data_IF_636545713969
#
_entry.id   IF_636545713969
#
_cell.length_a   1.000
_cell.length_b   1.000
_cell.length_c   1.000
_cell.angle_alpha   90.00
_cell.angle_beta   90.00
_cell.angle_gamma   90.00
#
_symmetry.space_group_name_H-M   'P 1'
#
loop_
_entity.id
_entity.type
_entity.pdbx_description
1 polymer ?
#
# COMPACT_ATOMS: atom_id res chain seq x y z
N UNK A 1 25.47 -19.03 -48.02
CA UNK A 1 25.60 -17.49 -47.00
C UNK A 1 25.03 -17.70 -46.38
N UNK A 2 22.96 -16.66 -46.57
CA UNK A 2 22.57 -16.23 -45.81
C UNK A 2 21.53 -17.45 -44.77
N UNK A 3 21.54 -18.64 -45.28
CA UNK A 3 21.10 -19.26 -44.41
C UNK A 3 21.71 -19.93 -43.17
N UNK A 4 22.94 -20.16 -43.16
CA UNK A 4 23.97 -19.99 -42.34
C UNK A 4 23.87 -18.56 -41.36
N UNK A 5 24.17 -17.34 -41.79
CA UNK A 5 24.20 -16.25 -41.05
C UNK A 5 22.79 -16.16 -40.18
N UNK A 6 21.52 -16.49 -40.59
CA UNK A 6 19.96 -16.82 -39.83
C UNK A 6 20.13 -17.79 -38.93
N UNK A 7 21.29 -19.01 -39.22
CA UNK A 7 20.78 -20.02 -38.03
C UNK A 7 21.69 -19.36 -37.11
N UNK A 8 22.86 -18.86 -37.32
CA UNK A 8 23.91 -18.06 -36.46
C UNK A 8 22.81 -17.39 -34.96
N UNK A 9 22.49 -16.31 -36.08
CA UNK A 9 21.20 -14.95 -35.66
C UNK A 9 20.38 -16.02 -34.94
N UNK A 10 19.94 -17.35 -35.25
CA UNK A 10 18.26 -17.63 -34.45
C UNK A 10 19.50 -18.35 -32.97
N UNK A 11 20.17 -18.76 -33.36
CA UNK A 11 21.02 -19.53 -32.39
C UNK A 11 21.32 -18.73 -31.19
N UNK A 12 21.83 -17.31 -31.57
CA UNK A 12 22.08 -16.34 -30.29
C UNK A 12 20.88 -16.08 -29.47
N UNK A 13 19.66 -15.74 -30.74
CA UNK A 13 18.65 -15.33 -29.90
C UNK A 13 18.37 -16.39 -28.74
N UNK A 14 17.83 -17.51 -29.17
CA UNK A 14 17.90 -18.53 -28.43
C UNK A 14 18.70 -18.60 -26.59
N UNK A 15 20.02 -18.90 -27.33
CA UNK A 15 21.18 -18.61 -25.91
C UNK A 15 20.38 -17.40 -25.13
N UNK A 16 20.50 -15.85 -25.76
CA UNK A 16 19.69 -14.89 -24.49
C UNK A 16 18.65 -15.27 -24.36
N UNK A 17 18.20 -15.70 -24.88
CA UNK A 17 16.65 -16.12 -24.00
C UNK A 17 16.37 -17.14 -23.26
N UNK A 18 17.18 -18.14 -23.34
CA UNK A 18 17.96 -19.11 -22.19
C UNK A 18 18.49 -18.18 -21.31
N UNK A 19 19.45 -17.66 -21.13
CA UNK A 19 20.34 -16.63 -21.06
C UNK A 19 19.11 -16.15 -19.95
N UNK A 20 18.93 -15.42 -20.12
CA UNK A 20 17.80 -14.83 -19.38
C UNK A 20 16.48 -15.32 -18.69
N UNK A 21 16.00 -16.60 -19.17
CA UNK A 21 15.39 -17.33 -18.46
C UNK A 21 15.88 -17.78 -17.09
N UNK A 22 17.20 -18.14 -17.56
CA UNK A 22 18.22 -18.87 -16.00
C UNK A 22 18.17 -17.50 -15.12
N UNK A 23 19.11 -16.36 -15.62
CA UNK A 23 19.00 -15.43 -14.99
C UNK A 23 17.88 -14.97 -13.91
N UNK A 24 16.39 -14.91 -14.74
CA UNK A 24 15.48 -14.75 -14.02
C UNK A 24 15.52 -15.86 -12.77
N UNK A 25 15.20 -16.55 -13.22
CA UNK A 25 15.04 -17.68 -11.70
C UNK A 25 15.77 -18.01 -11.27
N UNK A 26 16.83 -17.49 -11.40
CA UNK A 26 18.07 -17.51 -10.24
C UNK A 26 18.13 -16.82 -9.14
N UNK A 27 17.69 -15.37 -9.89
CA UNK A 27 17.55 -13.88 -9.26
C UNK A 27 16.24 -13.28 -8.61
N UNK A 28 15.18 -13.86 -8.87
CA UNK A 28 13.64 -13.04 -8.41
C UNK A 28 13.33 -13.74 -7.14
N UNK A 29 14.35 -13.98 -6.30
CA UNK A 29 13.76 -14.13 -4.67
C UNK A 29 15.32 -13.85 -4.07
N UNK A 30 16.40 -12.62 -4.73
CA UNK A 30 16.92 -11.99 -3.77
C UNK A 30 16.58 -11.93 -2.47
N UNK A 31 17.33 -12.61 -1.69
CA UNK A 31 17.31 -12.48 -0.24
C UNK A 31 18.30 -10.91 0.74
N UNK A 32 17.46 -10.43 1.30
CA UNK A 32 18.76 -8.98 2.33
C UNK A 32 18.59 -9.52 3.34
N UNK A 33 20.09 -9.42 3.98
CA UNK A 33 20.10 -9.78 5.67
C UNK A 33 20.37 -8.02 6.07
N UNK A 34 19.76 -7.29 6.30
CA UNK A 34 20.00 -6.04 6.81
C UNK A 34 19.21 -5.50 8.26
N UNK A 35 19.65 -5.41 8.89
CA UNK A 35 19.20 -5.26 10.58
C UNK A 35 17.98 -4.45 10.78
N UNK A 36 16.83 -4.58 11.30
CA UNK A 36 15.50 -3.98 11.45
C UNK A 36 16.08 -3.33 12.44
N UNK A 37 14.95 -2.04 12.61
CA UNK A 37 15.60 -0.74 13.46
C UNK A 37 15.72 -0.99 14.81
N UNK A 38 16.60 -0.49 16.29
CA UNK A 38 15.94 -1.16 17.23
C UNK A 38 14.87 -0.48 18.21
N UNK A 39 13.90 -1.24 17.82
CA UNK A 39 12.58 -0.63 18.39
C UNK A 39 12.39 -1.98 18.66
N UNK A 40 11.07 -1.84 19.74
CA UNK A 40 10.82 -2.90 20.74
C UNK A 40 9.16 -2.17 20.57
N UNK A 41 8.05 -3.52 20.86
CA UNK A 41 6.56 -3.26 21.22
C UNK A 41 6.54 -3.04 22.20
N UNK A 42 5.11 -2.45 22.91
CA UNK A 42 5.15 -1.93 24.19
C UNK A 42 4.25 -2.82 24.87
N UNK A 43 3.70 -2.90 25.77
CA UNK A 43 2.63 -3.46 26.63
C UNK A 43 1.96 -2.26 27.34
N UNK A 44 2.42 -1.30 27.07
CA UNK A 44 1.66 0.40 27.57
C UNK A 44 0.51 0.25 27.02
N UNK A 45 -0.63 0.29 27.71
CA UNK A 45 -2.25 0.36 27.40
C UNK A 45 -2.47 1.88 26.43
N UNK A 46 -1.59 3.03 26.46
CA UNK A 46 -1.58 4.27 25.79
C UNK A 46 -1.51 4.11 24.61
N UNK A 47 -0.12 3.18 24.29
CA UNK A 47 0.95 2.81 23.19
C UNK A 47 -0.24 1.84 22.19
N UNK A 48 -0.79 0.92 22.96
CA UNK A 48 -1.89 0.17 22.26
C UNK A 48 -2.42 0.68 22.09
N UNK A 49 -3.25 1.50 22.38
CA UNK A 49 -4.86 2.50 22.08
C UNK A 49 -4.19 3.09 20.59
N UNK A 50 -3.13 3.72 21.12
CA UNK A 50 -2.52 4.52 19.64
C UNK A 50 -2.64 3.67 18.83
N UNK A 51 -2.25 2.57 18.67
CA UNK A 51 -1.95 1.80 17.80
C UNK A 51 -2.98 1.24 17.25
N UNK A 52 -4.11 0.89 17.95
CA UNK A 52 -5.18 0.58 17.84
C UNK A 52 -6.25 1.65 16.92
N UNK A 53 -5.83 2.74 16.86
CA UNK A 53 -6.11 3.90 15.82
C UNK A 53 -5.81 3.97 14.61
N UNK A 54 -4.51 4.17 14.53
CA UNK A 54 -3.45 3.79 13.57
C UNK A 54 -4.09 2.65 12.51
N UNK A 55 -3.80 1.84 13.45
CA UNK A 55 -4.36 0.31 12.19
C UNK A 55 -5.77 -0.02 11.56
N UNK A 56 -6.61 0.43 12.39
CA UNK A 56 -8.22 0.67 12.18
C UNK A 56 -8.34 1.91 11.36
N UNK A 57 -7.69 3.07 11.29
CA UNK A 57 -8.03 3.72 11.05
C UNK A 57 -6.68 4.73 9.88
N UNK A 58 -6.11 5.46 10.17
CA UNK A 58 -4.84 6.17 9.16
C UNK A 58 -4.14 5.25 8.52
N UNK A 59 -3.39 4.37 9.17
CA UNK A 59 -2.82 3.24 8.29
C UNK A 59 -3.24 2.27 7.75
N UNK A 60 -4.84 2.13 7.81
CA UNK A 60 -5.80 1.50 7.07
C UNK A 60 -5.32 -0.21 6.83
N UNK A 61 -4.78 -0.74 7.98
CA UNK A 61 -4.50 -2.47 7.60
C UNK A 61 -5.09 -3.31 7.18
N UNK A 62 -6.55 -3.48 7.58
CA UNK A 62 -7.60 -4.39 7.30
C UNK A 62 -8.39 -3.65 5.87
N UNK A 63 -7.62 -2.89 5.33
CA UNK A 63 -8.01 -2.73 3.61
C UNK A 63 -7.09 -4.23 3.04
N UNK A 64 -7.01 -4.51 3.89
CA UNK A 64 -6.07 -6.28 3.29
C UNK A 64 -5.59 -6.84 3.89
N UNK A 65 -5.09 -6.94 5.08
CA UNK A 65 -5.12 -7.49 5.77
C UNK A 65 -5.86 -8.93 6.53
N UNK A 66 -7.10 -8.66 5.67
CA UNK A 66 -8.60 -10.14 5.75
C UNK A 66 -8.66 -11.24 5.16
N UNK A 67 -9.43 -11.58 5.48
CA UNK A 67 -9.29 -13.67 4.85
C UNK A 67 -10.09 -13.95 3.26
N UNK A 68 -10.73 -12.40 3.14
CA UNK A 68 -11.21 -12.70 1.71
C UNK A 68 -12.70 -11.56 1.55
N UNK A 69 -13.23 -11.31 0.91
CA UNK A 69 -13.71 -10.18 -0.01
C UNK A 69 -15.21 -9.66 1.10
N UNK A 70 -15.57 -10.45 1.46
CA UNK A 70 -17.10 -10.51 2.75
C UNK A 70 -15.88 -9.82 4.00
N UNK A 71 -14.99 -10.12 4.12
CA UNK A 71 -14.22 -9.20 5.58
C UNK A 71 -13.93 -8.03 5.11
N UNK A 72 -13.43 -8.20 3.89
CA UNK A 72 -13.00 -7.05 3.29
C UNK A 72 -14.09 -5.89 3.05
N UNK A 73 -15.21 -6.27 2.84
CA UNK A 73 -16.73 -5.38 2.81
C UNK A 73 -17.01 -5.01 4.31
N UNK A 74 -17.03 -6.25 5.32
CA UNK A 74 -16.80 -5.56 6.29
C UNK A 74 -16.51 -4.87 7.52
N UNK A 75 -15.44 -5.02 7.05
CA UNK A 75 -13.93 -4.02 7.63
C UNK A 75 -14.29 -2.65 6.94
N UNK A 76 -14.86 -2.46 5.84
CA UNK A 76 -14.77 -1.36 5.37
C UNK A 76 -15.65 -0.55 5.58
N UNK A 77 -16.93 -1.55 6.52
CA UNK A 77 -18.04 -0.93 7.16
C UNK A 77 -18.10 -0.40 8.27
N UNK A 78 -16.47 -0.72 8.66
CA UNK A 78 -16.51 -0.86 10.29
C UNK A 78 -16.62 -1.49 11.33
N UNK A 79 -17.40 -2.96 10.77
CA UNK A 79 -17.19 -4.22 11.58
C UNK A 79 -15.47 -4.73 12.06
N UNK A 80 -16.05 -5.08 13.11
CA UNK A 80 -14.74 -5.60 13.41
C UNK A 80 -14.47 -7.52 13.38
N UNK A 81 -13.65 -7.16 12.42
CA UNK A 81 -13.39 -8.57 10.97
C UNK A 81 -11.68 -9.01 12.31
N UNK A 82 -11.04 -9.99 11.85
CA UNK A 82 -9.94 -10.34 12.14
C UNK A 82 -8.96 -10.30 11.06
N UNK A 83 -7.61 -9.78 11.66
CA UNK A 83 -6.43 -9.45 10.90
C UNK A 83 -5.94 -10.85 10.62
N UNK A 84 -6.29 -11.73 10.01
CA UNK A 84 -5.74 -13.08 9.56
C UNK A 84 -5.49 -13.23 8.09
N UNK A 85 -5.50 -11.92 7.26
CA UNK A 85 -5.03 -12.38 6.19
C UNK A 85 -5.41 -13.32 4.99
N UNK A 86 -5.18 -13.46 4.09
CA UNK A 86 -5.54 -13.96 3.25
C UNK A 86 -6.41 -13.79 1.93
N UNK A 87 -7.30 -12.52 1.51
CA UNK A 87 -7.64 -12.36 0.48
C UNK A 87 -6.37 -12.09 -0.78
N UNK A 88 -6.91 -12.76 -1.89
CA UNK A 88 -6.27 -12.52 -3.06
C UNK A 88 -6.14 -11.46 -3.63
N UNK A 89 -4.96 -10.80 -3.77
CA UNK A 89 -4.89 -9.40 -4.27
C UNK A 89 -4.25 -9.49 -5.87
N UNK A 90 -4.90 -9.77 -7.15
CA UNK A 90 -4.13 -10.07 -7.89
C UNK A 90 -3.37 -8.96 -8.40
N UNK A 91 -2.30 -8.84 -9.30
CA UNK A 91 -1.45 -7.45 -10.00
C UNK A 91 -1.09 -7.97 -10.91
N UNK A 92 -2.43 -8.05 -12.13
CA UNK A 92 -2.54 -8.67 -13.16
C UNK A 92 -1.32 -9.36 -13.51
N UNK A 93 -0.47 -8.95 -14.96
CA UNK A 93 0.44 -9.90 -15.12
C UNK A 93 1.34 -10.52 -14.37
N UNK A 94 2.17 -9.29 -13.17
CA UNK A 94 2.57 -9.75 -12.43
C UNK A 94 2.48 -11.24 -11.13
N UNK A 95 0.85 -11.43 -11.07
CA UNK A 95 0.53 -12.81 -10.42
C UNK A 95 -0.25 -12.26 -9.13
N UNK A 96 -0.29 -13.18 -8.26
CA UNK A 96 -0.86 -12.97 -7.17
C UNK A 96 -0.53 -12.55 -6.06
N UNK A 97 -0.80 -12.20 -4.68
CA UNK A 97 -0.28 -11.63 -3.50
C UNK A 97 -1.36 -12.31 -2.47
N UNK A 98 -1.12 -12.36 -1.44
CA UNK A 98 -2.00 -12.70 0.00
C UNK A 98 -1.50 -12.14 0.86
N UNK A 99 -1.81 -10.98 1.57
CA UNK A 99 -1.55 -10.34 2.62
C UNK A 99 -1.39 -11.34 3.86
N UNK A 100 -0.93 -11.26 4.74
CA UNK A 100 -0.10 -12.39 5.56
C UNK A 100 -1.47 -12.17 6.98
N UNK A 101 -1.56 -12.91 7.67
CA UNK A 101 -1.89 -12.82 9.21
C UNK A 101 -1.17 -12.19 10.04
N UNK A 102 -1.97 -11.14 10.49
CA UNK A 102 -1.25 -10.02 11.44
C UNK A 102 -1.33 -10.13 12.61
N UNK A 103 -2.34 -11.48 13.36
CA UNK A 103 -2.43 -12.09 14.53
C UNK A 103 -1.47 -12.64 15.19
N UNK A 104 -1.56 -12.44 16.61
CA UNK A 104 -0.48 -13.14 17.48
C UNK A 104 0.14 -14.22 17.55
N UNK A 105 -0.94 -14.67 16.55
CA UNK A 105 -0.87 -16.34 16.55
C UNK A 105 0.52 -17.32 16.04
N UNK A 106 1.31 -18.05 16.94
CA UNK A 106 2.84 -18.44 16.85
C UNK A 106 3.35 -19.60 15.55
N UNK A 107 1.72 -20.10 15.05
CA UNK A 107 2.34 -21.03 13.96
C UNK A 107 2.26 -20.46 12.50
N UNK A 108 1.00 -19.18 12.28
CA UNK A 108 0.66 -19.01 11.25
C UNK A 108 0.76 -17.04 11.46
N UNK A 109 1.07 -16.58 12.18
CA UNK A 109 0.62 -15.02 12.07
C UNK A 109 1.86 -14.82 12.76
N UNK A 110 2.18 -13.39 13.27
CA UNK A 110 3.02 -12.16 13.74
C UNK A 110 3.86 -13.09 14.88
N UNK A 111 3.04 -13.59 15.89
CA UNK A 111 3.94 -14.64 16.53
C UNK A 111 5.00 -15.11 16.48
N UNK A 112 5.63 -15.84 15.76
CA UNK A 112 6.31 -16.32 15.06
C UNK A 112 7.56 -15.98 14.73
N UNK A 113 7.26 -14.41 14.77
CA UNK A 113 8.75 -13.67 14.11
C UNK A 113 8.67 -12.25 15.08
N UNK A 114 10.47 -11.96 15.72
CA UNK A 114 10.81 -10.99 16.32
C UNK A 114 10.24 -9.20 15.85
N UNK A 115 10.06 -9.10 16.76
CA UNK A 115 10.21 -7.33 16.87
C UNK A 115 10.95 -7.22 15.67
N UNK A 116 12.11 -7.22 15.60
CA UNK A 116 13.25 -6.71 14.55
C UNK A 116 12.55 -6.99 13.61
N UNK A 117 12.53 -8.48 13.15
CA UNK A 117 11.61 -8.38 11.68
C UNK A 117 10.56 -8.02 11.32
N UNK A 118 9.51 -7.95 12.53
CA UNK A 118 8.50 -6.63 11.73
C UNK A 118 8.70 -5.58 11.47
N UNK A 119 9.41 -4.58 12.67
CA UNK A 119 9.85 -3.74 12.46
C UNK A 119 10.83 -3.69 10.47
N UNK A 120 11.59 -4.42 10.65
CA UNK A 120 12.52 -4.30 9.63
C UNK A 120 11.81 -4.83 8.26
N UNK A 121 10.67 -5.63 8.30
CA UNK A 121 9.45 -5.66 7.08
C UNK A 121 8.69 -3.92 6.66
N UNK A 122 8.39 -3.15 8.39
CA UNK A 122 7.50 -2.03 8.12
C UNK A 122 8.50 -0.83 7.37
N UNK A 123 10.07 -0.95 8.12
CA UNK A 123 10.58 0.27 7.79
C UNK A 123 11.17 0.31 6.37
N UNK A 124 12.21 -1.51 5.83
CA UNK A 124 12.88 -1.35 5.25
C UNK A 124 12.24 -2.36 3.67
N UNK A 125 10.64 -2.88 3.98
CA UNK A 125 10.43 -3.27 3.40
C UNK A 125 10.95 -5.02 2.84
N UNK A 126 11.46 -5.23 4.21
CA UNK A 126 12.08 -6.81 4.06
C UNK A 126 11.28 -8.17 4.90
N UNK A 127 10.98 -8.76 4.04
CA UNK A 127 9.99 -9.33 4.80
C UNK A 127 11.19 -10.59 5.58
N UNK A 128 10.30 -11.27 6.57
CA UNK A 128 10.86 -11.85 8.00
C UNK A 128 12.21 -13.26 7.29
N UNK A 129 11.25 -13.59 5.57
CA UNK A 129 12.32 -14.88 5.24
C UNK A 129 13.16 -13.80 4.06
N UNK A 130 13.91 -12.65 4.54
CA UNK A 130 14.80 -11.93 3.66
C UNK A 130 14.36 -11.23 2.28
N UNK A 131 13.02 -11.51 1.83
CA UNK A 131 12.72 -11.19 0.58
C UNK A 131 12.26 -9.42 0.57
N UNK A 132 12.57 -8.85 -0.76
CA UNK A 132 11.51 -7.56 -0.71
C UNK A 132 10.20 -7.64 -0.77
N UNK A 133 9.52 -6.77 -0.70
CA UNK A 133 8.33 -6.33 -0.84
C UNK A 133 7.86 -5.26 -1.88
N UNK A 134 7.11 -5.07 -2.38
CA UNK A 134 6.82 -4.08 -3.19
C UNK A 134 6.45 -2.60 -2.20
N UNK A 135 7.16 -1.72 -2.47
CA UNK A 135 6.60 -0.20 -1.03
C UNK A 135 5.86 0.16 -1.35
N UNK A 136 5.02 -0.02 -2.78
CA UNK A 136 3.54 0.43 -2.62
C UNK A 136 2.46 0.04 -1.55
N UNK A 137 3.20 -1.28 -1.44
CA UNK A 137 1.89 -2.05 -1.00
C UNK A 137 2.14 -1.72 0.94
N UNK A 138 3.08 -1.66 1.31
CA UNK A 138 3.47 -1.26 2.61
C UNK A 138 4.19 0.12 2.53
N UNK A 139 3.59 1.26 2.15
CA UNK A 139 3.99 2.25 2.60
C UNK A 139 4.74 3.32 3.85
N UNK A 140 5.15 2.18 4.39
CA UNK A 140 5.28 2.65 6.74
C UNK A 140 6.51 3.05 6.26
N UNK A 141 7.18 2.76 5.42
CA UNK A 141 8.73 3.27 5.52
C UNK A 141 9.25 4.51 6.45
N UNK A 142 8.84 5.41 6.57
CA UNK A 142 9.08 6.93 6.74
C UNK A 142 7.72 7.55 7.99
N UNK A 143 6.95 6.17 8.48
CA UNK A 143 6.26 6.66 9.53
C UNK A 143 7.12 6.47 10.73
N UNK A 144 6.57 7.22 12.00
CA UNK A 144 7.56 8.15 12.70
C UNK A 144 8.16 6.56 13.64
N UNK A 145 8.84 6.81 14.45
CA UNK A 145 9.35 5.33 14.99
C UNK A 145 8.10 5.02 16.28
N UNK A 146 7.88 6.11 16.68
CA UNK A 146 6.60 5.87 18.14
C UNK A 146 5.38 5.34 17.34
N UNK A 147 4.69 6.32 16.30
CA UNK A 147 3.35 5.60 15.64
C UNK A 147 3.76 4.12 15.22
N UNK A 148 5.17 3.73 14.59
CA UNK A 148 5.42 2.43 14.33
C UNK A 148 5.58 0.98 15.47
N UNK A 149 5.94 1.30 16.81
CA UNK A 149 5.86 0.92 17.62
C UNK A 149 4.56 1.14 18.58
N UNK A 150 3.91 1.92 18.14
CA UNK A 150 2.00 1.80 18.63
C UNK A 150 1.48 0.98 17.38
N UNK A 151 1.92 0.55 16.79
CA UNK A 151 1.40 -0.23 15.67
C UNK A 151 1.78 -1.81 15.53
N UNK A 152 2.69 -2.14 15.43
CA UNK A 152 3.34 -3.51 16.23
C UNK A 152 2.97 -3.60 17.58
N UNK A 153 2.79 -2.85 18.50
CA UNK A 153 2.04 -3.09 20.25
C UNK A 153 0.78 -3.47 20.04
N UNK A 154 -0.37 -2.73 19.14
CA UNK A 154 -1.38 -3.19 18.89
C UNK A 154 -1.46 -4.52 18.34
N UNK A 155 -0.48 -4.76 17.38
CA UNK A 155 -0.71 -6.37 16.88
C UNK A 155 -0.30 -7.33 17.36
N UNK A 156 0.80 -6.96 18.17
CA UNK A 156 1.27 -7.78 19.37
C UNK A 156 0.10 -8.13 20.49
N UNK A 157 -0.83 -7.34 20.48
CA UNK A 157 -2.21 -7.70 21.88
C UNK A 157 -3.10 -8.20 21.59
N UNK A 158 -3.24 -8.70 19.99
CA UNK A 158 -4.66 -9.10 19.44
C UNK A 158 -4.49 -10.76 19.73
N UNK A 159 -5.76 -11.27 19.65
CA UNK A 159 -5.99 -12.50 19.71
C UNK A 159 -5.14 -13.16 18.61
N UNK A 160 -4.71 -14.98 19.18
CA UNK A 160 -3.99 -15.72 18.30
C UNK A 160 -5.54 -16.03 17.28
N UNK A 161 -4.93 -16.01 15.89
CA UNK A 161 -6.02 -16.95 15.08
C UNK A 161 -5.20 -17.68 14.30
N UNK A 162 -4.77 -18.81 14.12
CA UNK A 162 -4.70 -19.70 13.33
C UNK A 162 -5.49 -19.97 12.07
N UNK A 163 -4.29 -19.55 11.09
CA UNK A 163 -4.96 -18.98 10.04
C UNK A 163 -3.98 -19.19 8.79
N UNK A 164 -3.69 -20.17 8.15
CA UNK A 164 -1.98 -20.26 6.91
C UNK A 164 -2.58 -19.50 6.26
N UNK A 165 -1.73 -18.42 5.64
CA UNK A 165 -2.04 -17.77 4.23
C UNK A 165 -1.22 -18.33 3.31
N UNK A 166 -1.47 -18.61 1.91
CA UNK A 166 -0.78 -19.15 0.74
C UNK A 166 0.61 -18.02 0.49
N UNK A 167 1.43 -19.06 -0.23
CA UNK A 167 2.53 -17.59 -0.77
C UNK A 167 2.13 -17.32 -1.68
N UNK A 168 3.03 -16.14 -2.19
CA UNK A 168 2.54 -15.15 -3.44
C UNK A 168 2.94 -16.20 -4.35
N UNK A 169 1.66 -16.46 -5.83
CA UNK A 169 1.80 -16.86 -7.13
C UNK A 169 2.33 -15.95 -7.95
N UNK A 170 3.78 -15.90 -8.25
CA UNK A 170 4.60 -15.36 -9.18
C UNK A 170 4.54 -15.70 -10.73
N UNK A 171 3.98 -15.33 -11.43
CA UNK A 171 4.39 -15.18 -13.04
C UNK A 171 5.88 -15.25 -13.69
N UNK A 172 6.48 -15.81 -14.58
CA UNK A 172 7.74 -15.41 -15.06
C UNK A 172 7.49 -13.77 -14.78
N UNK A 173 6.68 -12.83 -15.79
CA UNK A 173 6.75 -11.77 -15.57
C UNK A 173 6.73 -10.82 -14.39
N UNK A 174 6.17 -11.74 -13.41
CA UNK A 174 6.31 -10.93 -12.20
C UNK A 174 7.99 -11.35 -11.58
N UNK A 175 8.60 -12.72 -11.48
CA UNK A 175 9.63 -12.88 -11.93
C UNK A 175 10.49 -12.01 -12.37
N UNK A 176 10.58 -11.91 -13.49
CA UNK A 176 11.43 -10.57 -14.50
C UNK A 176 11.17 -9.34 -13.54
N UNK A 177 10.20 -8.92 -13.42
CA UNK A 177 10.21 -7.66 -13.13
C UNK A 177 10.83 -7.45 -11.22
N UNK A 178 10.51 -8.75 -10.54
CA UNK A 178 11.38 -8.54 -9.20
C UNK A 178 13.01 -8.34 -9.33
N UNK A 179 13.47 -9.16 -10.57
CA UNK A 179 15.10 -9.39 -11.01
C UNK A 179 15.60 -8.26 -11.48
N UNK A 180 14.53 -7.49 -11.99
CA UNK A 180 15.16 -6.30 -13.66
C UNK A 180 14.54 -5.14 -13.00
N UNK A 181 14.00 -5.13 -12.51
CA UNK A 181 13.57 -3.60 -12.10
C UNK A 181 14.25 -2.99 -10.54
N UNK A 182 13.42 -1.59 -10.21
CA UNK A 182 13.79 -1.47 -8.78
C UNK A 182 12.33 -1.38 -8.13
N UNK A 183 11.05 -1.75 -8.72
CA UNK A 183 9.80 -2.37 -8.06
C UNK A 183 9.63 -3.05 -7.01
N UNK A 184 10.51 -3.96 -6.66
CA UNK A 184 11.30 -4.94 -5.26
C UNK A 184 12.22 -4.80 -4.53
N UNK A 185 12.54 -3.13 -4.53
CA UNK A 185 14.36 -2.78 -3.85
C UNK A 185 13.80 -2.80 -2.49
N UNK A 186 14.38 -3.35 -1.35
CA UNK A 186 14.48 -2.54 0.17
C UNK A 186 15.19 -0.84 -0.10
N UNK A 187 14.05 -0.51 0.91
CA UNK A 187 14.56 1.12 0.93
C UNK A 187 15.88 1.15 2.36
N UNK A 188 16.90 1.47 1.78
CA UNK A 188 18.12 1.83 2.33
C UNK A 188 17.87 2.50 3.60
N UNK A 189 17.70 4.04 3.82
CA UNK A 189 17.54 5.08 4.48
C UNK A 189 16.33 5.36 4.62
N UNK A 190 15.32 5.29 4.82
CA UNK A 190 13.99 5.67 5.29
C UNK A 190 13.76 7.60 5.53
N UNK A 191 15.20 7.91 6.07
CA UNK A 191 14.72 9.37 7.29
C UNK A 191 13.65 9.23 7.99
N UNK A 192 13.37 8.35 8.94
CA UNK A 192 11.92 8.49 9.26
C UNK A 192 12.31 9.11 11.17
N UNK A 193 11.23 10.26 11.05
CA UNK A 193 11.29 10.76 12.54
C UNK A 193 10.91 9.78 13.68
N UNK A 194 11.68 10.23 14.58
CA UNK A 194 11.79 9.47 15.82
C UNK A 194 10.16 9.82 16.88
N UNK A 195 9.87 10.84 16.33
CA UNK A 195 8.35 11.20 17.00
C UNK A 195 7.59 11.85 16.14
N UNK A 196 6.09 11.20 15.97
CA UNK A 196 4.81 12.11 15.32
C UNK A 196 4.63 13.37 15.68
N UNK A 197 4.57 13.87 14.57
CA UNK A 197 3.80 15.47 15.16
C UNK A 197 2.74 15.06 16.10
N UNK A 198 2.12 16.00 17.03
CA UNK A 198 1.32 15.92 18.07
C UNK A 198 0.09 16.15 17.38
N UNK A 199 -0.81 15.09 18.10
CA UNK A 199 -2.37 15.37 17.41
C UNK A 199 -3.12 16.29 17.62
N UNK A 200 -2.99 17.51 16.36
CA UNK A 200 -3.48 18.60 16.42
C UNK A 200 -3.81 18.90 14.89
N UNK A 201 -4.98 19.62 15.20
CA UNK A 201 -5.03 20.17 13.78
C UNK A 201 -4.45 20.94 13.32
N UNK A 202 -2.89 20.53 12.62
CA UNK A 202 -2.30 21.53 12.02
C UNK A 202 -1.63 21.11 10.42
N UNK A 203 -0.60 22.21 9.83
CA UNK A 203 -0.05 21.83 8.47
C UNK A 203 0.60 20.64 8.82
N UNK A 204 1.89 20.80 9.62
CA UNK A 204 2.65 19.28 9.91
C UNK A 204 2.10 18.32 9.81
N UNK A 205 1.33 18.15 10.92
CA UNK A 205 0.22 16.99 10.98
C UNK A 205 -0.18 16.15 10.18
N UNK A 206 -1.02 17.08 9.16
CA UNK A 206 -1.73 16.52 8.18
C UNK A 206 -0.70 16.22 6.98
N UNK A 207 0.56 17.18 6.83
CA UNK A 207 1.84 16.61 6.01
C UNK A 207 2.12 14.74 6.37
N UNK A 208 2.25 15.18 7.37
CA UNK A 208 2.92 14.02 7.96
C UNK A 208 2.13 12.62 8.02
N UNK A 209 0.77 12.76 7.93
CA UNK A 209 -0.71 11.76 7.25
C UNK A 209 -0.71 11.73 5.88
N UNK A 210 -0.49 12.56 5.10
CA UNK A 210 -0.83 12.56 3.78
C UNK A 210 0.37 11.78 2.92
N UNK A 211 1.59 12.02 3.35
CA UNK A 211 2.35 11.40 2.83
C UNK A 211 3.05 9.95 3.78
N UNK A 212 2.97 9.57 5.26
CA UNK A 212 3.81 8.74 5.31
C UNK A 212 2.63 7.77 6.17
N UNK A 213 1.56 7.82 6.92
CA UNK A 213 0.63 7.04 7.09
C UNK A 213 -0.46 6.76 6.48
N UNK A 214 -1.28 7.78 5.94
CA UNK A 214 -2.47 7.35 5.05
C UNK A 214 -2.13 6.69 3.27
N UNK A 215 -1.07 7.68 3.21
CA UNK A 215 -0.70 7.77 1.80
C UNK A 215 -1.15 8.16 0.80
N UNK A 216 -1.94 9.44 0.81
CA UNK A 216 -2.67 10.10 -0.20
C UNK A 216 -1.53 10.24 -1.52
N UNK A 217 -0.64 10.45 -0.96
CA UNK A 217 0.57 11.05 -2.08
C UNK A 217 1.29 9.45 -3.15
N UNK A 218 0.53 8.32 -2.98
CA UNK A 218 1.24 7.44 -3.23
C UNK A 218 0.68 7.17 -4.31
N UNK A 219 -1.14 7.15 -3.77
CA UNK A 219 -2.25 7.17 -5.43
C UNK A 219 -2.78 8.28 -5.50
N UNK A 220 -2.69 9.48 -4.97
CA UNK A 220 -2.88 10.81 -6.00
C UNK A 220 -1.90 11.42 -6.28
N UNK A 221 -0.66 10.93 -6.91
CA UNK A 221 0.69 10.97 -7.70
C UNK A 221 0.41 9.89 -8.61
N UNK A 222 0.87 11.07 -10.01
CA UNK A 222 1.03 9.80 -11.19
C UNK A 222 2.31 9.19 -11.31
N UNK A 223 2.85 7.71 -11.26
CA UNK A 223 3.90 7.25 -11.26
C UNK A 223 3.72 5.88 -12.28
N UNK A 224 5.42 6.20 -12.88
CA UNK A 224 5.54 5.13 -13.84
C UNK A 224 5.34 3.87 -13.22
N UNK A 225 4.50 2.76 -13.32
CA UNK A 225 4.66 1.46 -12.67
C UNK A 225 5.94 0.60 -12.68
N UNK A 226 6.99 0.93 -13.58
CA UNK A 226 8.10 0.29 -13.75
C UNK A 226 9.32 0.32 -12.79
N UNK A 227 9.39 1.93 -12.35
CA UNK A 227 10.13 2.33 -11.83
C UNK A 227 9.72 3.40 -10.43
N UNK A 228 8.28 3.10 -10.33
CA UNK A 228 7.37 3.57 -9.17
C UNK A 228 8.04 4.81 -9.00
N UNK A 229 8.85 5.87 -9.68
CA UNK A 229 9.16 7.56 -9.56
C UNK A 229 7.60 8.00 -9.71
N UNK A 230 7.85 9.10 -9.41
CA UNK A 230 6.67 10.14 -9.98
C UNK A 230 6.54 10.63 -11.40
N UNK A 231 6.08 10.38 -12.45
CA UNK A 231 5.87 10.92 -13.52
C UNK A 231 4.99 12.84 -13.81
N UNK A 232 4.51 12.82 -12.79
CA UNK A 232 3.83 14.48 -12.39
C UNK A 232 3.67 14.33 -11.13
N UNK A 233 3.48 15.75 -10.79
CA UNK A 233 3.27 16.87 -9.49
C UNK A 233 2.50 15.77 -8.28
N UNK A 234 3.16 15.94 -7.54
CA UNK A 234 2.56 15.42 -5.81
C UNK A 234 1.22 16.19 -5.71
N UNK A 235 0.36 14.81 -5.39
CA UNK A 235 -1.42 15.14 -5.28
C UNK A 235 -2.02 15.47 -6.55
N UNK A 236 -1.46 15.90 -7.50
CA UNK A 236 -2.07 16.55 -8.74
C UNK A 236 -2.71 15.17 -9.40
N UNK A 237 -3.09 13.84 -8.71
CA UNK A 237 -3.84 12.90 -9.38
C UNK A 237 -3.00 11.79 -10.83
N UNK A 238 -3.81 11.59 -11.33
CA UNK A 238 -3.79 10.91 -12.86
C UNK A 238 -3.36 9.21 -12.26
N UNK A 239 -3.21 8.73 -11.41
CA UNK A 239 -2.86 7.29 -11.11
C UNK A 239 -3.76 6.73 -11.59
N UNK A 240 -3.41 5.33 -12.54
CA UNK A 240 -4.92 4.42 -13.14
C UNK A 240 -4.90 3.03 -12.47
N UNK A 241 -5.98 3.08 -12.31
CA UNK A 241 -6.22 1.57 -11.39
C UNK A 241 -6.86 0.22 -12.35
N UNK A 242 -6.50 -0.68 -12.58
CA UNK A 242 -6.86 -1.74 -13.22
C UNK A 242 -7.91 -2.29 -12.39
N UNK A 243 -9.25 -2.81 -13.07
CA UNK A 243 -10.11 -3.85 -12.28
C UNK A 243 -9.59 -4.93 -11.20
N UNK A 244 -10.45 -5.37 -9.94
CA UNK A 244 -9.83 -5.77 -9.25
C UNK A 244 -10.60 -7.10 -10.08
N UNK A 245 -10.86 -7.99 -10.74
CA UNK A 245 -11.74 -9.09 -11.53
C UNK A 245 -12.55 -9.63 -10.22
N UNK A 246 -11.80 -10.07 -9.11
CA UNK A 246 -12.58 -11.15 -8.07
C UNK A 246 -13.61 -10.18 -7.52
N UNK A 247 -12.67 -9.04 -6.59
CA UNK A 247 -13.62 -8.18 -5.98
C UNK A 247 -15.01 -7.47 -6.75
N UNK A 248 -14.97 -7.27 -7.95
CA UNK A 248 -15.53 -6.64 -9.14
C UNK A 248 -16.95 -7.60 -8.90
N UNK A 249 -16.72 -8.71 -9.48
CA UNK A 249 -17.72 -9.88 -9.33
C UNK A 249 -18.43 -10.33 -8.09
N UNK A 250 -17.80 -9.77 -7.13
CA UNK A 250 -18.13 -10.02 -5.58
C UNK A 250 -19.49 -8.66 -5.36
N UNK A 251 -18.68 -7.73 -5.68
CA UNK A 251 -19.42 -6.43 -5.70
C UNK A 251 -20.45 -6.18 -6.55
N UNK A 252 -20.84 -7.31 -7.29
CA UNK A 252 -22.01 -7.33 -8.90
C UNK A 252 -21.78 -5.99 -9.22
N UNK A 253 -20.17 -5.49 -9.94
CA UNK A 253 -19.49 -4.28 -10.79
C UNK A 253 -19.09 -4.88 -12.02
N UNK A 254 -19.29 -3.74 -13.03
CA UNK A 254 -18.51 -4.20 -14.30
C UNK A 254 -17.31 -4.15 -14.45
N UNK A 255 -17.01 -5.46 -14.55
CA UNK A 255 -14.88 -6.06 -14.42
C UNK A 255 -14.54 -5.51 -15.49
N UNK A 256 -14.84 -4.23 -16.12
CA UNK A 256 -14.23 -3.36 -16.88
C UNK A 256 -14.14 -2.17 -17.05
N UNK A 257 -14.61 -1.39 -15.62
CA UNK A 257 -13.89 -0.29 -15.34
C UNK A 257 -13.12 -0.20 -14.80
N UNK A 258 -12.36 0.70 -15.53
CA UNK A 258 -10.91 1.26 -14.72
C UNK A 258 -11.04 2.83 -13.71
N UNK A 259 -10.39 2.67 -12.75
CA UNK A 259 -10.61 4.25 -12.04
C UNK A 259 -9.07 5.02 -12.45
N UNK A 260 -9.27 6.15 -12.01
CA UNK A 260 -8.05 6.94 -12.17
C UNK A 260 -7.69 8.24 -11.26
N UNK A 261 -7.10 8.48 -10.08
CA UNK A 261 -7.02 9.22 -8.72
C UNK A 261 -6.91 10.79 -9.55
N UNK A 262 -8.05 11.36 -8.64
CA UNK A 262 -8.20 12.82 -8.87
C UNK A 262 -7.39 13.95 -8.39
N UNK A 263 -7.01 14.73 -9.15
CA UNK A 263 -6.26 15.85 -8.52
C UNK A 263 -6.77 16.37 -7.08
N UNK A 264 -5.90 16.52 -6.06
CA UNK A 264 -6.36 16.55 -4.77
C UNK A 264 -5.24 18.22 -4.08
N UNK A 265 -4.79 19.06 -5.25
CA UNK A 265 -4.17 20.11 -4.87
C UNK A 265 -5.12 21.35 -4.97
N UNK A 266 -5.18 22.28 -4.39
CA UNK A 266 -6.17 23.25 -4.25
C UNK A 266 -6.43 24.03 -5.44
N UNK A 267 -6.29 23.10 -6.67
CA UNK A 267 -6.92 23.32 -7.81
C UNK A 267 -8.35 23.90 -8.26
N UNK A 268 -8.34 24.79 -8.93
CA UNK A 268 -9.96 25.34 -9.27
C UNK A 268 -11.18 24.23 -9.90
N UNK A 269 -10.36 23.18 -10.97
CA UNK A 269 -10.48 22.77 -11.27
C UNK A 269 -10.34 20.90 -10.50
N UNK A 270 -9.52 20.97 -9.81
CA UNK A 270 -9.68 20.06 -8.81
C UNK A 270 -10.55 19.58 -8.04
N UNK A 271 -10.50 18.01 -7.61
CA UNK A 271 -11.48 17.23 -6.75
C UNK A 271 -11.33 17.87 -5.08
N UNK A 272 -10.72 18.78 -5.01
CA UNK A 272 -10.27 19.12 -3.62
C UNK A 272 -11.19 20.20 -3.45
N UNK A 273 -11.13 21.59 -4.52
CA UNK A 273 -12.23 22.87 -4.49
C UNK A 273 -13.48 22.34 -3.78
N UNK A 274 -13.94 21.43 -4.21
CA UNK A 274 -15.29 21.19 -3.61
C UNK A 274 -15.29 21.08 -2.02
N UNK A 275 -14.28 20.89 -1.13
CA UNK A 275 -13.95 20.82 0.16
C UNK A 275 -13.98 22.16 0.34
N UNK A 276 -14.62 23.03 0.54
CA UNK A 276 -14.32 24.70 1.41
C UNK A 276 -13.85 24.57 2.57
N UNK A 277 -14.18 23.74 3.21
CA UNK A 277 -13.90 23.87 4.74
C UNK A 277 -13.60 22.53 5.55
N UNK A 278 -12.90 22.25 6.65
CA UNK A 278 -12.50 21.34 7.11
C UNK A 278 -14.06 20.42 7.40
N UNK A 279 -14.90 20.92 7.39
CA UNK A 279 -16.95 20.30 7.64
C UNK A 279 -16.67 19.41 6.63
N UNK A 280 -16.23 20.32 5.19
CA UNK A 280 -17.08 19.22 4.10
C UNK A 280 -15.95 18.61 3.67
N UNK A 281 -14.77 18.64 4.19
CA UNK A 281 -13.99 17.40 3.84
C UNK A 281 -14.35 15.90 5.12
N UNK A 282 -14.17 16.72 6.39
CA UNK A 282 -14.50 15.16 7.45
C UNK A 282 -15.78 14.89 7.00
N UNK A 283 -17.10 15.40 6.52
CA UNK A 283 -17.95 14.88 6.06
C UNK A 283 -18.57 14.16 4.86
N UNK A 284 -17.28 14.21 4.08
CA UNK A 284 -17.30 13.56 2.76
C UNK A 284 -16.75 11.90 3.41
N UNK A 285 -15.77 12.35 3.86
CA UNK A 285 -15.05 11.07 4.96
C UNK A 285 -15.86 10.35 5.64
N UNK A 286 -16.98 10.57 6.60
CA UNK A 286 -17.89 10.13 7.42
C UNK A 286 -19.17 9.43 6.28
N UNK A 287 -19.28 9.79 5.30
CA UNK A 287 -19.99 8.62 3.72
C UNK A 287 -19.38 7.85 3.72
N UNK A 288 -18.22 7.54 3.86
CA UNK A 288 -18.08 6.36 3.50
C UNK A 288 -17.12 5.68 1.89
N UNK A 289 -17.70 4.90 1.43
CA UNK A 289 -17.59 4.53 -0.08
C UNK A 289 -18.61 4.45 -0.41
N UNK A 290 -18.89 5.31 -1.85
CA UNK A 290 -19.53 5.63 -2.52
C UNK A 290 -19.58 4.97 -4.02
N UNK A 291 -18.30 4.92 -4.46
CA UNK A 291 -18.05 3.64 -5.64
C UNK A 291 -17.73 2.39 -4.78
N UNK A 292 -18.37 1.52 -5.25
CA UNK A 292 -18.41 0.09 -4.57
C UNK A 292 -16.68 -0.11 -5.20
N UNK A 293 -16.79 0.18 -6.23
CA UNK A 293 -15.21 -0.44 -6.39
C UNK A 293 -13.87 0.25 -6.55
N UNK A 294 -14.04 1.69 -5.75
CA UNK A 294 -13.02 2.48 -5.19
C UNK A 294 -11.96 2.23 -4.67
N UNK A 295 -10.06 1.94 -5.26
CA UNK A 295 -9.38 1.76 -4.45
C UNK A 295 -9.36 2.37 -2.85
N UNK A 296 -9.28 3.38 -2.97
CA UNK A 296 -9.55 4.06 -2.01
C UNK A 296 -10.20 3.85 -0.54
N UNK A 297 -8.96 3.68 0.48
CA UNK A 297 -9.20 3.07 1.43
C UNK A 297 -10.29 4.10 2.66
N UNK A 298 -11.50 4.03 2.24
CA UNK A 298 -12.93 4.59 2.87
C UNK A 298 -13.18 4.37 3.78
N UNK A 299 -13.23 3.01 3.75
CA UNK A 299 -13.81 2.42 5.54
C UNK A 299 -13.00 2.99 6.52
N UNK A 300 -11.65 2.87 6.43
CA UNK A 300 -10.43 3.00 7.53
C UNK A 300 -10.45 4.63 7.86
N UNK A 301 -10.48 5.34 6.61
CA UNK A 301 -10.40 6.51 6.59
C UNK A 301 -11.63 7.42 7.56
N UNK A 302 -12.89 6.54 7.44
CA UNK A 302 -13.94 7.35 7.98
C UNK A 302 -13.74 7.59 9.22
N UNK A 303 -13.27 6.57 9.97
CA UNK A 303 -12.87 6.38 11.36
C UNK A 303 -11.64 7.51 11.47
N UNK A 304 -11.45 8.45 11.22
CA UNK A 304 -10.17 9.30 11.32
C UNK A 304 -10.61 10.38 12.49
N UNK A 305 -9.71 11.10 13.47
CA UNK A 305 -10.94 11.98 14.26
C UNK A 305 -10.61 12.93 13.47
N UNK A 306 -11.39 13.74 14.01
CA UNK A 306 -12.13 15.29 13.10
C UNK A 306 -10.54 15.97 12.90
N UNK A 307 -9.74 16.34 14.02
CA UNK A 307 -8.36 16.60 14.25
C UNK A 307 -7.71 16.61 13.32
N UNK A 308 -7.39 14.78 13.03
CA UNK A 308 -6.29 14.35 12.26
C UNK A 308 -7.16 14.72 10.62
N UNK A 309 -8.54 14.39 10.07
CA UNK A 309 -9.22 14.82 8.88
C UNK A 309 -8.93 16.16 8.84
N UNK A 310 -8.76 17.08 9.74
CA UNK A 310 -9.12 18.72 9.63
C UNK A 310 -7.23 18.64 9.21
N UNK A 311 -6.51 18.23 9.57
CA UNK A 311 -4.69 18.40 9.96
C UNK A 311 -4.80 17.85 7.79
N UNK A 312 -5.34 17.35 7.77
CA UNK A 312 -5.23 16.78 6.12
C UNK A 312 -5.71 17.51 5.34
N UNK A 313 -6.71 18.39 5.63
CA UNK A 313 -7.31 19.12 4.90
C UNK A 313 -6.51 20.86 4.81
N UNK A 314 -6.03 21.11 5.87
CA UNK A 314 -4.66 22.02 6.19
C UNK A 314 -3.64 22.01 5.08
N UNK A 315 -3.20 21.13 5.40
CA UNK A 315 -2.31 20.32 4.19
C UNK A 315 -2.11 20.54 3.20
N UNK A 316 -3.52 20.16 2.77
CA UNK A 316 -3.56 20.15 1.14
C UNK A 316 -4.02 21.13 0.76
N UNK A 317 -4.71 22.23 1.21
CA UNK A 317 -4.98 23.33 1.40
C UNK A 317 -3.60 24.48 1.23
N UNK A 318 -3.06 23.73 2.00
CA UNK A 318 -1.46 25.33 1.80
C UNK A 318 -0.42 24.74 0.61
N UNK A 319 -0.83 23.27 -0.24
CA UNK A 319 -0.05 23.65 -1.46
C UNK A 319 -0.21 24.04 -2.75
N UNK A 320 0.30 24.00 -3.06
CA UNK A 320 0.11 25.03 -4.85
C UNK A 320 -0.57 24.40 -5.72
N UNK A 321 -1.41 25.09 -5.80
CA UNK A 321 -2.05 24.48 -7.10
C UNK A 321 -1.89 23.99 -8.24
N UNK A 322 -2.06 22.79 -8.48
CA UNK A 322 -1.57 22.47 -9.97
C UNK A 322 -2.82 22.01 -10.84
N UNK A 323 -2.60 22.63 -12.11
CA UNK A 323 -3.24 22.30 -13.19
C UNK A 323 -3.08 21.21 -14.08
N UNK A 324 -4.09 20.12 -13.49
CA UNK A 324 -3.78 18.77 -14.48
C UNK A 324 -5.21 17.94 -14.19
N UNK A 325 -5.55 18.38 -15.47
CA UNK A 325 -6.73 17.21 -16.33
C UNK A 325 -6.49 16.19 -16.37
N UNK A 326 -6.69 15.33 -15.04
CA UNK A 326 -6.81 13.95 -15.28
C UNK A 326 -7.96 13.33 -16.23
N UNK A 327 -8.76 13.77 -16.58
CA UNK A 327 -9.94 13.06 -17.51
C UNK A 327 -10.96 12.54 -16.34
N UNK A 328 -11.86 11.46 -16.99
CA UNK A 328 -12.84 10.99 -16.36
C UNK A 328 -12.20 9.90 -15.10
N UNK A 329 -12.64 10.08 -14.05
CA UNK A 329 -12.06 9.01 -12.99
C UNK A 329 -12.81 7.28 -13.32
N UNK A 330 -14.02 7.56 -13.86
CA UNK A 330 -14.48 6.09 -13.85
C UNK A 330 -14.70 5.96 -15.72
N UNK A 331 -13.44 4.75 -16.35
CA UNK A 331 -13.66 4.61 -17.22
C UNK A 331 -13.56 3.48 -18.24
N UNK A 332 -13.90 2.96 -19.53
CA UNK A 332 -13.33 2.23 -19.92
C UNK A 332 -12.26 2.26 -20.69
N UNK A 333 -10.87 1.35 -20.74
CA UNK A 333 -9.67 1.25 -21.79
C UNK A 333 -10.29 0.44 -22.78
N UNK A 334 -9.46 1.54 -23.63
CA UNK A 334 -9.76 1.04 -25.35
C UNK A 334 -8.87 0.21 -25.74
#
# INVERSE_FOLDING_TARGET
MIKKILIVLISLIVLGVVGLYIFVQSSWDKKYDWPGPALKASTDSSVIARGDYLVNGPAHCRSCHVSGFSDFVAADKGENVELKGGVPFTMGPLGTMYPKNLTSDTKTGLGRYTDEQVFRMMRHGIRPDGTASMPLLMPFFKMADDDLVAVVSYLRSLAPVEHMVPDPEWTFVGKAVRSLTSTFKPIENPDAPALAPPMAATVERGEYLARYVTNCVGCHTKRDMMTYEAVAPEFAGGMEFEPWPALYKYLNSDTTLWLRTPNITPDADGAFEKFKTPEDFIKRFRQGRLVAFSPMDWGPFSRMTDEDLTAIWMFLSSLEPVKHDVGPLVFKKE
#
